data_IF_522310716202
#
_entry.id   IF_522310716202
#
_cell.length_a   1.000
_cell.length_b   1.000
_cell.length_c   1.000
_cell.angle_alpha   90.00
_cell.angle_beta   90.00
_cell.angle_gamma   90.00
#
_symmetry.space_group_name_H-M   'P 1'
#
loop_
_entity.id
_entity.type
_entity.pdbx_description
1 polymer ?
#
# COMPACT_ATOMS: atom_id res chain seq x y z
N UNK A 1 16.36 -18.80 -16.46
CA UNK A 1 15.06 -18.30 -16.36
C UNK A 1 13.63 -19.54 -16.71
N UNK A 2 12.56 -20.21 -16.12
CA UNK A 2 11.67 -20.59 -16.79
C UNK A 2 10.51 -19.20 -16.95
N UNK A 3 10.37 -19.26 -18.60
CA UNK A 3 9.29 -18.01 -18.97
C UNK A 3 7.99 -18.54 -19.04
N UNK A 4 6.71 -18.06 -18.33
CA UNK A 4 5.21 -18.58 -18.50
C UNK A 4 4.83 -17.29 -19.22
N UNK A 5 3.41 -17.43 -19.95
CA UNK A 5 3.01 -16.55 -21.19
C UNK A 5 1.42 -16.46 -19.87
N UNK A 6 0.91 -15.65 -19.13
CA UNK A 6 -0.28 -15.15 -18.62
C UNK A 6 -1.05 -14.59 -20.01
N UNK A 7 -2.05 -15.65 -21.06
CA UNK A 7 -2.69 -15.16 -22.10
C UNK A 7 -4.09 -15.55 -21.68
N UNK A 8 -4.84 -14.72 -21.36
CA UNK A 8 -5.86 -14.44 -21.19
C UNK A 8 -6.68 -15.12 -22.92
N UNK A 9 -7.32 -16.13 -23.23
CA UNK A 9 -7.51 -16.66 -24.27
C UNK A 9 -8.70 -15.49 -24.80
N UNK A 10 -9.36 -14.69 -24.45
CA UNK A 10 -10.30 -13.96 -24.85
C UNK A 10 -10.23 -12.93 -25.15
N UNK A 11 -8.78 -11.99 -24.81
CA UNK A 11 -8.27 -10.47 -25.14
C UNK A 11 -7.72 -10.51 -26.11
N UNK A 12 -7.86 -10.59 -27.15
CA UNK A 12 -7.67 -10.44 -28.52
C UNK A 12 -6.76 -9.13 -28.97
N UNK A 13 -6.95 -8.20 -28.31
CA UNK A 13 -6.49 -6.82 -28.45
C UNK A 13 -5.29 -6.15 -27.58
N UNK A 14 -4.47 -7.14 -26.60
CA UNK A 14 -3.59 -6.64 -25.58
C UNK A 14 -2.49 -7.62 -25.58
N UNK A 15 -1.66 -7.07 -25.55
CA UNK A 15 -0.42 -8.31 -25.88
C UNK A 15 -0.13 -8.70 -24.54
N UNK A 16 0.36 -10.23 -24.04
CA UNK A 16 0.02 -11.19 -23.09
C UNK A 16 1.01 -11.09 -21.72
N UNK A 17 0.65 -10.84 -20.50
CA UNK A 17 1.44 -10.74 -19.29
C UNK A 17 2.82 -12.40 -19.59
N UNK A 18 4.06 -11.91 -19.26
CA UNK A 18 4.87 -12.60 -19.41
C UNK A 18 5.88 -12.43 -18.24
N UNK A 19 5.60 -13.73 -17.90
CA UNK A 19 6.69 -13.98 -16.40
C UNK A 19 7.52 -14.77 -16.78
N UNK A 20 8.89 -14.71 -15.79
CA UNK A 20 10.03 -14.96 -16.08
C UNK A 20 10.52 -15.38 -14.43
N UNK A 21 10.80 -16.65 -13.90
CA UNK A 21 11.74 -16.17 -12.71
C UNK A 21 13.24 -16.45 -12.58
N UNK A 22 13.80 -15.47 -12.12
CA UNK A 22 15.35 -15.32 -11.87
C UNK A 22 15.77 -16.96 -10.94
N UNK A 23 17.29 -17.05 -11.40
CA UNK A 23 17.69 -18.07 -10.79
C UNK A 23 17.72 -18.27 -9.30
N UNK A 24 17.73 -17.01 -8.58
CA UNK A 24 17.65 -16.39 -7.31
C UNK A 24 16.28 -16.70 -6.59
N UNK A 25 14.65 -16.54 -7.79
CA UNK A 25 13.45 -16.57 -7.18
C UNK A 25 12.70 -15.22 -7.25
N UNK A 26 13.68 -14.73 -8.01
CA UNK A 26 12.41 -12.87 -7.77
C UNK A 26 11.94 -13.24 -9.27
N UNK A 27 10.57 -13.19 -9.22
CA UNK A 27 9.61 -13.21 -10.20
C UNK A 27 9.40 -11.51 -11.36
N UNK A 28 9.69 -11.76 -12.39
CA UNK A 28 9.64 -10.69 -13.20
C UNK A 28 8.62 -10.41 -14.62
N UNK A 29 7.63 -9.56 -14.10
CA UNK A 29 6.68 -9.70 -15.45
C UNK A 29 6.40 -8.31 -16.06
N UNK A 30 6.33 -8.66 -17.34
CA UNK A 30 5.83 -7.73 -17.88
C UNK A 30 5.08 -7.40 -19.30
N UNK A 31 4.31 -6.63 -19.30
CA UNK A 31 3.74 -6.42 -20.63
C UNK A 31 3.97 -5.08 -21.10
N UNK A 32 3.73 -5.74 -22.93
CA UNK A 32 4.36 -4.42 -23.49
C UNK A 32 3.37 -3.72 -24.21
N UNK A 33 3.74 -2.55 -24.43
CA UNK A 33 2.24 -1.57 -24.77
C UNK A 33 3.11 -0.65 -26.15
N UNK A 34 1.89 -0.25 -27.25
CA UNK A 34 2.74 1.12 -27.72
C UNK A 34 2.23 2.47 -27.10
N UNK A 35 3.54 2.56 -26.17
CA UNK A 35 3.10 3.99 -26.05
C UNK A 35 5.32 4.85 -25.90
N UNK A 36 5.17 5.95 -25.30
CA UNK A 36 6.49 6.38 -25.53
C UNK A 36 7.08 6.44 -23.65
N UNK A 37 6.05 5.95 -22.65
CA UNK A 37 6.09 6.11 -21.25
C UNK A 37 6.17 4.40 -20.81
N UNK A 38 7.18 4.52 -20.11
CA UNK A 38 7.42 2.96 -19.11
C UNK A 38 7.13 3.23 -17.60
N UNK A 39 6.48 2.41 -17.50
CA UNK A 39 6.21 2.37 -15.50
C UNK A 39 7.08 0.87 -15.11
N UNK A 40 7.57 0.85 -14.54
CA UNK A 40 8.86 0.05 -13.93
C UNK A 40 8.45 0.19 -12.39
N UNK A 41 8.75 -1.01 -11.34
CA UNK A 41 8.56 -1.33 -10.47
C UNK A 41 8.95 -2.30 -9.40
N UNK A 42 9.23 -2.34 -8.43
CA UNK A 42 9.75 -3.16 -7.41
C UNK A 42 8.48 -3.54 -6.29
N UNK A 43 7.77 -4.73 -6.80
CA UNK A 43 6.96 -5.12 -5.29
C UNK A 43 7.66 -6.04 -4.47
N UNK A 44 7.26 -5.63 -2.99
CA UNK A 44 7.97 -6.75 -2.13
C UNK A 44 6.49 -7.16 -1.15
N UNK A 45 6.79 -7.94 -0.90
CA UNK A 45 5.34 -8.60 -0.37
C UNK A 45 5.74 -8.57 1.19
N UNK A 46 6.06 -7.49 1.46
CA UNK A 46 6.50 -7.04 2.70
C UNK A 46 5.92 -5.85 3.43
N UNK A 47 5.48 -5.63 4.68
CA UNK A 47 4.80 -4.62 4.78
C UNK A 47 4.60 -4.46 6.37
N UNK A 48 3.84 -3.96 7.07
CA UNK A 48 3.58 -3.21 8.78
C UNK A 48 3.30 -4.60 9.39
N UNK A 49 2.92 -5.47 8.63
CA UNK A 49 2.26 -6.73 9.42
C UNK A 49 3.53 -7.72 9.23
N UNK A 50 4.48 -7.28 8.37
CA UNK A 50 5.57 -8.17 8.94
C UNK A 50 7.01 -7.88 9.95
N UNK A 51 6.27 -6.78 10.33
CA UNK A 51 7.16 -6.32 11.45
C UNK A 51 6.98 -6.78 13.16
N UNK A 52 7.64 -7.39 14.33
CA UNK A 52 7.22 -7.25 15.34
C UNK A 52 7.26 -6.55 16.25
N UNK A 53 7.04 -6.47 17.59
CA UNK A 53 6.44 -4.93 18.13
C UNK A 53 8.00 -4.60 18.66
N UNK A 54 9.25 -5.27 18.60
CA UNK A 54 10.58 -4.22 18.59
C UNK A 54 10.95 -3.52 17.21
N UNK A 55 10.29 -3.81 16.43
CA UNK A 55 10.87 -3.04 14.94
C UNK A 55 9.24 -2.55 14.76
N UNK A 56 8.03 -2.33 15.11
CA UNK A 56 6.87 -1.56 15.01
C UNK A 56 7.16 -0.01 13.92
N UNK A 57 7.01 0.00 13.19
CA UNK A 57 7.81 1.33 12.51
C UNK A 57 8.51 1.25 11.38
N UNK A 58 9.18 -0.29 11.09
CA UNK A 58 10.01 -0.12 10.14
C UNK A 58 9.98 -0.30 9.09
N UNK A 59 9.08 -0.21 8.57
CA UNK A 59 8.80 -0.28 7.19
C UNK A 59 8.12 1.40 6.81
N UNK A 60 7.59 1.98 7.73
CA UNK A 60 7.30 3.48 7.39
C UNK A 60 8.78 4.21 7.36
N UNK A 61 9.65 3.53 8.18
CA UNK A 61 11.34 4.29 8.33
C UNK A 61 11.79 4.09 6.70
N UNK A 62 11.89 2.68 6.62
CA UNK A 62 12.70 1.93 4.82
C UNK A 62 12.04 3.06 3.69
N UNK A 63 10.50 3.48 4.02
CA UNK A 63 10.21 4.17 2.77
C UNK A 63 10.54 5.45 3.06
N UNK A 64 10.77 6.12 4.13
CA UNK A 64 10.99 7.50 4.44
C UNK A 64 12.42 7.11 3.77
N UNK A 65 13.01 6.79 3.93
CA UNK A 65 15.25 6.53 3.81
C UNK A 65 14.96 6.09 2.63
N UNK A 66 14.34 5.57 1.80
CA UNK A 66 14.49 5.13 0.14
C UNK A 66 14.98 6.19 -1.01
N UNK A 67 14.45 7.43 -0.72
CA UNK A 67 14.93 8.93 -1.41
C UNK A 67 16.28 9.35 -0.23
N UNK A 68 16.37 9.12 0.28
CA UNK A 68 17.34 9.79 1.08
C UNK A 68 19.10 9.60 0.52
N UNK A 69 18.84 8.83 -0.59
CA UNK A 69 20.25 8.12 -0.92
C UNK A 69 20.19 6.77 -0.81
N UNK A 70 21.44 6.20 -1.60
CA UNK A 70 21.72 5.20 -1.26
C UNK A 70 23.23 4.94 -1.01
N UNK A 71 24.32 3.57 -0.49
CA UNK A 71 25.50 3.65 -0.68
C UNK A 71 26.02 3.82 -2.29
N UNK A 72 25.51 3.58 -3.11
CA UNK A 72 25.98 4.48 -4.75
C UNK A 72 25.79 5.64 -4.65
N UNK A 73 24.85 6.20 -4.47
CA UNK A 73 24.05 7.76 -5.18
C UNK A 73 23.86 7.96 -3.58
N UNK A 74 24.69 9.47 -3.43
CA UNK A 74 24.22 10.78 -2.46
C UNK A 74 23.41 10.93 -2.81
N UNK A 75 22.21 11.69 -1.61
CA UNK A 75 20.72 12.06 -2.05
C UNK A 75 20.53 12.91 -3.20
N UNK A 76 21.65 14.28 -2.81
CA UNK A 76 21.70 15.29 -4.61
C UNK A 76 21.81 14.57 -5.63
N UNK A 77 22.36 13.49 -5.81
CA UNK A 77 22.93 12.87 -6.96
C UNK A 77 21.47 12.10 -7.36
N UNK A 78 21.60 11.09 -6.25
CA UNK A 78 19.87 10.60 -6.89
C UNK A 78 18.95 11.51 -7.13
N UNK A 79 18.53 12.73 -6.57
CA UNK A 79 17.34 13.39 -6.85
C UNK A 79 17.68 13.76 -7.96
N UNK A 80 19.03 14.38 -8.51
CA UNK A 80 19.41 15.07 -9.63
C UNK A 80 19.27 14.38 -11.01
N UNK A 81 19.65 12.89 -10.84
CA UNK A 81 19.19 11.61 -11.74
C UNK A 81 17.76 11.39 -12.15
N UNK A 82 16.99 11.06 -10.98
CA UNK A 82 15.55 11.11 -11.41
C UNK A 82 15.07 12.44 -12.19
N UNK A 83 15.46 13.73 -11.63
CA UNK A 83 14.72 14.93 -12.29
C UNK A 83 15.02 15.08 -14.22
N UNK A 84 16.81 14.55 -14.25
CA UNK A 84 17.03 14.80 -15.37
C UNK A 84 16.76 14.10 -16.33
N UNK A 85 16.15 13.08 -15.99
CA UNK A 85 15.27 11.76 -16.99
C UNK A 85 13.82 12.69 -16.92
N UNK A 86 13.45 13.33 -16.11
CA UNK A 86 12.13 13.49 -16.02
C UNK A 86 10.82 12.59 -15.24
N UNK A 87 11.43 11.60 -14.79
CA UNK A 87 10.96 10.55 -14.19
C UNK A 87 9.95 11.08 -12.89
N UNK A 88 9.05 10.45 -12.82
CA UNK A 88 8.31 10.43 -11.33
C UNK A 88 9.04 8.70 -10.98
N UNK A 89 9.01 9.60 -9.23
CA UNK A 89 9.31 8.37 -8.72
C UNK A 89 8.14 7.99 -7.31
N UNK A 90 7.89 7.16 -6.83
CA UNK A 90 6.46 6.99 -5.84
C UNK A 90 6.72 5.38 -4.91
N UNK A 91 6.95 5.44 -3.65
CA UNK A 91 6.97 4.48 -2.92
C UNK A 91 5.42 4.32 -1.92
N UNK A 92 5.30 3.36 -1.52
CA UNK A 92 3.84 3.30 -0.60
C UNK A 92 4.02 2.11 -0.08
N UNK A 93 4.58 1.86 1.37
CA UNK A 93 4.17 0.98 2.28
C UNK A 93 2.54 0.64 2.78
N UNK A 94 2.43 -0.26 2.48
CA UNK A 94 1.12 -1.14 3.28
C UNK A 94 1.16 -1.76 4.09
N UNK A 95 0.15 -2.70 4.73
CA UNK A 95 0.05 -3.85 5.47
C UNK A 95 1.12 -5.02 5.25
N UNK A 96 1.08 -5.81 3.90
CA UNK A 96 1.51 -6.50 3.46
C UNK A 96 2.30 -6.08 2.41
N UNK A 97 2.54 -5.41 1.58
CA UNK A 97 3.12 -4.88 0.66
C UNK A 97 3.95 -3.30 0.48
N UNK A 98 4.70 -3.09 0.48
CA UNK A 98 5.36 -2.35 -0.39
C UNK A 98 6.03 -2.38 -1.66
N UNK A 99 5.85 -0.99 -2.78
CA UNK A 99 5.85 -0.85 -3.86
C UNK A 99 6.91 0.45 -3.78
N UNK A 100 7.93 -0.11 -4.70
CA UNK A 100 8.64 1.05 -5.59
C UNK A 100 8.59 1.05 -6.86
N UNK A 101 7.83 2.30 -7.58
CA UNK A 101 7.80 2.73 -8.71
C UNK A 101 8.38 3.81 -9.40
N UNK A 102 8.28 3.67 -10.63
CA UNK A 102 9.27 4.86 -11.59
C UNK A 102 8.14 4.48 -12.73
N UNK A 103 8.28 5.94 -13.36
CA UNK A 103 7.50 6.16 -14.69
C UNK A 103 8.89 7.05 -15.22
N UNK A 104 9.28 6.36 -16.45
CA UNK A 104 10.47 6.91 -16.97
C UNK A 104 9.92 6.77 -18.44
N UNK A 105 11.31 7.28 -19.45
CA UNK A 105 10.71 7.60 -20.90
C UNK A 105 11.32 5.99 -21.46
N UNK A 106 10.81 5.85 -22.34
CA UNK A 106 11.46 4.39 -22.72
C UNK A 106 13.25 4.30 -23.38
N UNK A 107 13.65 5.12 -23.30
CA UNK A 107 15.46 5.43 -22.99
C UNK A 107 15.96 5.32 -21.83
N UNK A 108 15.42 5.32 -20.87
CA UNK A 108 15.60 5.42 -19.48
C UNK A 108 15.26 4.30 -18.76
N UNK A 109 14.75 3.41 -18.98
CA UNK A 109 14.06 2.21 -18.99
C UNK A 109 15.12 1.26 -17.67
N UNK A 110 16.43 1.31 -18.61
CA UNK A 110 17.64 0.86 -18.00
C UNK A 110 18.08 1.49 -16.65
N UNK A 111 17.76 2.97 -16.76
CA UNK A 111 18.29 3.70 -15.77
C UNK A 111 17.20 3.32 -14.66
N UNK A 112 16.26 3.51 -15.25
CA UNK A 112 15.16 3.00 -13.60
C UNK A 112 15.29 2.09 -12.99
N UNK A 113 15.57 0.99 -13.61
CA UNK A 113 15.76 -0.09 -13.18
C UNK A 113 17.10 -0.03 -12.28
N UNK A 114 17.90 0.55 -12.63
CA UNK A 114 19.37 0.14 -12.02
C UNK A 114 19.18 1.17 -10.38
N UNK A 115 18.44 2.36 -10.72
CA UNK A 115 18.08 3.11 -9.50
C UNK A 115 17.10 2.47 -8.70
N UNK A 116 16.15 1.51 -9.12
CA UNK A 116 14.89 0.80 -8.51
C UNK A 116 16.17 -0.74 -7.36
N UNK A 117 16.90 -1.02 -8.46
CA UNK A 117 17.72 -2.16 -7.76
C UNK A 117 18.84 -1.28 -6.45
N UNK A 118 19.28 -0.20 -6.70
CA UNK A 118 19.94 0.05 -5.36
C UNK A 118 18.97 0.80 -4.55
N UNK A 119 17.73 1.76 -4.71
CA UNK A 119 17.37 1.98 -3.49
C UNK A 119 16.58 0.79 -2.94
N UNK A 120 16.06 -0.84 -3.54
CA UNK A 120 15.70 -2.01 -3.08
C UNK A 120 16.72 -2.46 -2.17
N UNK A 121 17.88 -2.65 -2.86
CA UNK A 121 19.01 -3.70 -2.24
C UNK A 121 20.52 -2.72 -1.34
N UNK A 122 20.43 -1.66 -1.18
CA UNK A 122 21.64 -0.80 -1.02
C UNK A 122 20.94 0.81 -0.17
N UNK A 123 19.71 0.98 0.36
CA UNK A 123 19.37 1.76 1.62
C UNK A 123 19.68 2.84 1.86
N UNK A 124 20.60 3.57 1.97
CA UNK A 124 21.02 4.46 2.67
C UNK A 124 20.53 5.02 4.20
N UNK A 125 21.17 4.92 5.37
CA UNK A 125 20.51 4.82 6.86
C UNK A 125 20.88 6.00 7.25
N UNK A 126 21.81 6.98 6.92
CA UNK A 126 23.15 7.53 6.94
C UNK A 126 21.71 9.08 7.98
N UNK A 127 20.35 9.07 7.21
CA UNK A 127 19.35 9.66 7.50
C UNK A 127 18.48 9.40 8.50
N UNK A 128 19.08 8.46 9.34
CA UNK A 128 17.82 7.94 9.99
C UNK A 128 17.26 8.75 11.09
N UNK A 129 17.87 9.39 11.67
CA UNK A 129 18.04 10.40 13.30
C UNK A 129 17.04 11.30 12.20
N UNK A 130 17.25 11.86 11.26
CA UNK A 130 15.83 13.03 10.66
C UNK A 130 15.05 12.71 10.34
N UNK A 131 15.43 11.42 9.19
CA UNK A 131 13.74 10.89 9.19
C UNK A 131 12.95 10.24 10.26
N UNK A 132 13.59 10.35 11.27
CA UNK A 132 12.38 9.58 12.44
C UNK A 132 11.68 10.94 12.86
N UNK A 133 12.81 12.01 13.01
CA UNK A 133 12.46 13.50 13.47
C UNK A 133 11.31 13.82 12.55
N UNK A 134 11.37 13.72 11.69
CA UNK A 134 9.77 14.19 10.50
C UNK A 134 8.56 13.22 10.36
N UNK A 135 9.14 11.72 10.51
CA UNK A 135 8.32 11.20 11.27
C UNK A 135 7.46 11.82 11.70
N UNK A 136 7.77 11.69 13.01
CA UNK A 136 7.30 11.93 14.54
C UNK A 136 6.73 13.62 14.47
N UNK A 137 7.35 14.77 13.45
CA UNK A 137 6.68 16.04 13.65
C UNK A 137 5.25 15.21 13.01
N UNK A 138 5.50 14.65 11.72
CA UNK A 138 4.47 14.65 11.13
C UNK A 138 2.95 13.80 11.76
N UNK A 139 3.15 13.33 12.71
CA UNK A 139 2.74 12.20 13.92
C UNK A 139 2.07 13.80 14.85
N UNK A 140 2.73 14.44 14.87
CA UNK A 140 2.62 15.27 15.71
C UNK A 140 1.62 16.58 15.15
N UNK A 141 1.78 16.60 13.97
CA UNK A 141 0.75 17.50 12.97
C UNK A 141 -1.15 16.73 13.06
N UNK A 142 -1.70 17.98 13.53
CA UNK A 142 -3.39 18.09 13.32
C UNK A 142 -3.72 17.59 12.30
N UNK A 143 -2.63 17.75 10.71
CA UNK A 143 -3.04 17.28 9.26
C UNK A 143 -3.18 16.55 8.81
N UNK A 144 -3.46 15.10 10.00
CA UNK A 144 -2.91 13.29 9.41
C UNK A 144 -4.99 13.58 8.93
N UNK A 145 -5.09 12.98 7.54
CA UNK A 145 -6.14 12.56 6.72
C UNK A 145 -7.12 11.86 8.02
N UNK A 146 -8.44 12.53 8.57
CA UNK A 146 -9.00 11.65 9.43
C UNK A 146 -9.74 10.42 8.69
N UNK A 147 -9.52 9.96 7.28
CA UNK A 147 -10.03 8.60 6.96
C UNK A 147 -8.73 7.76 7.01
N UNK A 148 -7.59 8.51 6.76
CA UNK A 148 -6.52 7.42 7.49
C UNK A 148 -6.32 7.43 8.52
N UNK A 149 -6.89 8.14 9.73
CA UNK A 149 -6.43 7.81 11.09
C UNK A 149 -7.66 6.33 11.48
N UNK A 150 -9.06 6.81 10.93
CA UNK A 150 -9.71 6.42 11.31
C UNK A 150 -10.19 4.54 11.12
N UNK A 151 -9.08 4.70 9.52
CA UNK A 151 -8.24 2.97 9.50
C UNK A 151 -7.93 2.41 10.09
N UNK A 152 -6.87 2.99 10.16
CA UNK A 152 -5.64 2.39 11.28
C UNK A 152 -5.93 2.08 12.69
N UNK A 153 -7.15 3.01 13.37
CA UNK A 153 -7.76 2.56 14.50
C UNK A 153 -8.81 1.51 14.63
N UNK A 154 -9.61 1.36 13.33
CA UNK A 154 -10.27 0.17 13.19
C UNK A 154 -9.65 -0.90 13.20
N UNK A 155 -8.44 -1.13 12.73
CA UNK A 155 -7.49 -2.16 12.20
C UNK A 155 -7.16 -2.90 13.48
N UNK A 156 -6.42 -1.64 14.52
CA UNK A 156 -5.75 -1.78 15.56
C UNK A 156 -6.82 -2.45 16.78
N UNK A 157 -8.57 -1.76 16.53
CA UNK A 157 -9.24 -2.67 17.21
C UNK A 157 -10.12 -3.85 17.18
N UNK A 158 -10.32 -4.08 15.19
CA UNK A 158 -10.68 -5.33 15.12
C UNK A 158 -9.30 -6.58 14.86
N UNK A 159 -7.99 -6.43 14.87
CA UNK A 159 -6.99 -7.01 14.92
C UNK A 159 -6.15 -6.85 16.42
N UNK A 160 -6.72 -7.00 17.00
CA UNK A 160 -5.88 -6.98 18.60
C UNK A 160 -4.94 -8.01 18.86
N UNK A 161 -3.83 -7.39 19.16
CA UNK A 161 -2.38 -7.99 19.74
C UNK A 161 -2.09 -8.84 18.61
N UNK A 162 -1.83 -8.80 17.25
CA UNK A 162 -1.91 -9.47 15.89
C UNK A 162 -0.95 -7.75 15.02
N UNK A 163 0.11 -8.62 14.14
CA UNK A 163 0.79 -7.17 13.68
C UNK A 163 -0.40 -6.87 12.04
N UNK A 164 -1.24 -7.65 12.17
CA UNK A 164 -2.49 -7.28 11.27
C UNK A 164 -3.03 -5.87 11.84
N UNK A 165 -2.91 -5.70 12.97
CA UNK A 165 -3.54 -4.22 13.37
C UNK A 165 -2.48 -3.22 14.20
N UNK A 166 -1.11 -3.44 13.60
CA UNK A 166 -0.01 -2.73 13.43
C UNK A 166 -0.29 -1.40 12.92
N UNK A 167 -0.31 -0.04 13.51
CA UNK A 167 -0.44 1.45 12.79
C UNK A 167 0.51 0.84 11.71
N UNK A 168 0.16 1.69 10.37
CA UNK A 168 0.57 2.09 8.89
C UNK A 168 2.00 2.51 9.60
N UNK A 169 1.98 3.80 10.33
CA UNK A 169 3.18 4.84 10.55
C UNK A 169 3.85 4.39 11.82
N UNK A 170 3.16 3.42 12.48
CA UNK A 170 3.97 3.12 13.77
C UNK A 170 3.82 4.28 14.93
N UNK A 171 3.90 3.67 16.69
CA UNK A 171 3.85 4.29 17.82
C UNK A 171 5.12 5.52 17.76
N UNK A 172 4.96 6.42 18.62
CA UNK A 172 6.19 7.79 18.56
C UNK A 172 7.08 6.57 19.32
N UNK A 173 6.97 6.23 20.41
CA UNK A 173 7.81 5.40 21.29
C UNK A 173 8.71 4.60 20.55
N UNK A 174 7.77 3.69 19.25
CA UNK A 174 8.45 2.61 18.54
C UNK A 174 9.42 3.04 17.49
N UNK A 175 9.20 4.12 17.03
CA UNK A 175 9.89 5.06 15.86
C UNK A 175 10.76 5.35 16.55
N UNK A 176 11.16 5.81 17.85
CA UNK A 176 12.14 6.40 18.53
C UNK A 176 13.35 5.23 18.75
N UNK A 177 12.99 4.05 19.51
CA UNK A 177 13.64 2.95 19.68
C UNK A 177 14.05 2.27 18.63
N UNK A 178 13.92 2.70 16.89
CA UNK A 178 14.59 1.70 15.76
C UNK A 178 15.83 2.10 16.10
N UNK A 179 16.92 0.95 15.60
CA UNK A 179 17.81 1.36 15.77
C UNK A 179 18.43 0.92 14.08
N UNK A 180 19.52 1.76 13.34
CA UNK A 180 19.86 0.96 12.16
C UNK A 180 19.86 -0.43 12.20
N UNK A 181 20.53 -1.27 12.96
CA UNK A 181 20.37 -2.95 13.27
C UNK A 181 19.56 -3.21 13.17
N UNK A 182 18.19 -2.61 13.44
CA UNK A 182 16.79 -3.45 13.24
C UNK A 182 16.60 -2.91 12.47
N UNK A 183 16.51 -2.16 11.68
CA UNK A 183 16.27 -1.82 10.28
C UNK A 183 17.01 -2.48 9.31
N UNK A 184 17.94 -2.88 9.55
CA UNK A 184 18.68 -3.91 8.55
C UNK A 184 18.14 -5.44 8.91
N UNK A 185 17.79 -5.53 9.73
CA UNK A 185 17.53 -6.91 10.22
C UNK A 185 15.95 -6.80 9.74
N UNK A 186 15.36 -5.76 9.61
CA UNK A 186 14.27 -5.99 9.01
C UNK A 186 14.22 -6.20 7.60
N UNK A 187 14.94 -5.54 7.15
CA UNK A 187 15.49 -5.32 5.09
C UNK A 187 16.13 -6.71 5.31
N UNK A 188 16.58 -7.52 6.06
CA UNK A 188 17.23 -8.68 5.41
C UNK A 188 16.33 -9.61 5.46
N UNK A 189 15.30 -9.72 6.37
CA UNK A 189 14.16 -10.56 6.96
C UNK A 189 13.36 -10.71 6.11
N UNK A 190 13.07 -9.78 5.33
CA UNK A 190 11.80 -9.14 4.13
C UNK A 190 11.93 -9.31 2.85
N UNK A 191 13.07 -7.99 2.73
CA UNK A 191 13.47 -8.09 1.36
C UNK A 191 14.34 -9.13 0.90
N UNK A 192 13.97 -10.68 0.45
CA UNK A 192 13.85 -11.86 0.38
C UNK A 192 13.75 -11.81 -1.26
N UNK A 193 14.35 -12.34 -2.31
CA UNK A 193 14.26 -12.93 -3.49
C UNK A 193 12.85 -13.19 -4.08
N UNK A 194 12.32 -14.54 -3.62
CA UNK A 194 10.97 -14.92 -3.87
C UNK A 194 9.71 -14.35 -3.33
N UNK A 195 10.27 -13.14 -2.08
CA UNK A 195 9.37 -12.28 -1.79
C UNK A 195 9.59 -11.08 -2.96
N UNK A 196 10.03 -10.73 -3.96
CA UNK A 196 10.10 -9.94 -4.86
C UNK A 196 9.16 -9.58 -6.08
N UNK A 197 8.72 -9.26 -6.85
CA UNK A 197 7.96 -8.84 -8.11
C UNK A 197 8.84 -8.13 -8.80
N UNK A 198 9.27 -7.79 -10.14
CA UNK A 198 9.70 -6.85 -10.62
C UNK A 198 8.16 -6.66 -11.95
N UNK A 199 8.11 -5.27 -11.89
CA UNK A 199 6.36 -5.25 -13.08
C UNK A 199 7.46 -4.05 -14.10
N UNK A 200 6.75 -4.43 -15.48
CA UNK A 200 7.05 -3.73 -16.42
C UNK A 200 5.99 -3.51 -17.38
N UNK A 201 5.49 -2.13 -17.32
CA UNK A 201 4.79 -1.91 -18.61
C UNK A 201 4.78 -0.89 -19.41
N UNK A 202 4.95 -1.18 -20.71
CA UNK A 202 5.30 -0.20 -21.67
C UNK A 202 6.59 -0.55 -22.68
N UNK A 203 6.54 0.45 -24.01
CA UNK A 203 7.09 -0.17 -24.96
C UNK A 203 9.38 -0.94 -24.49
N UNK A 204 9.11 -2.15 -24.03
CA UNK A 204 9.58 -2.75 -23.26
C UNK A 204 9.52 -4.25 -23.63
N UNK A 205 10.79 -4.55 -23.93
CA UNK A 205 10.84 -5.88 -24.39
C UNK A 205 11.14 -6.62 -23.01
N UNK A 206 10.34 -8.12 -22.95
CA UNK A 206 10.75 -8.99 -21.89
C UNK A 206 12.29 -9.55 -21.24
N UNK A 207 13.04 -10.04 -22.58
CA UNK A 207 14.06 -10.33 -22.15
C UNK A 207 15.15 -9.43 -22.06
N UNK A 208 14.98 -7.73 -22.26
CA UNK A 208 15.73 -6.46 -21.64
C UNK A 208 16.02 -6.47 -19.94
N UNK A 209 14.41 -6.53 -20.18
CA UNK A 209 13.57 -6.17 -18.80
C UNK A 209 14.68 -7.49 -17.97
N UNK A 210 14.36 -8.48 -18.32
CA UNK A 210 15.07 -9.95 -17.26
C UNK A 210 16.58 -9.80 -16.68
N UNK A 211 17.21 -9.15 -18.17
CA UNK A 211 18.27 -8.95 -17.82
C UNK A 211 19.04 -7.64 -16.72
N UNK A 212 18.33 -6.60 -17.13
CA UNK A 212 18.24 -5.49 -15.97
C UNK A 212 17.68 -5.71 -14.99
N UNK A 213 16.53 -6.70 -14.32
CA UNK A 213 16.43 -7.25 -13.25
C UNK A 213 17.75 -8.38 -12.30
N UNK A 214 17.99 -9.16 -13.25
CA UNK A 214 18.89 -10.20 -12.78
C UNK A 214 20.12 -9.32 -12.44
N UNK A 215 20.51 -7.88 -13.21
CA UNK A 215 21.71 -7.23 -12.84
C UNK A 215 21.49 -6.73 -11.62
N UNK A 216 20.23 -5.89 -11.27
CA UNK A 216 19.81 -4.58 -10.14
C UNK A 216 19.47 -5.48 -8.78
N UNK A 217 18.81 -7.14 -9.10
CA UNK A 217 17.97 -7.57 -8.31
C UNK A 217 19.03 -9.41 -7.78
N UNK A 218 20.01 -9.39 -8.84
CA UNK A 218 20.27 -10.76 -8.60
C UNK A 218 21.20 -11.54 -7.33
N UNK A 219 21.62 -10.20 -6.71
CA UNK A 219 22.72 -10.20 -5.73
C UNK A 219 21.68 -10.44 -4.55
N UNK A 220 20.11 -10.49 -4.24
CA UNK A 220 19.19 -10.68 -3.73
C UNK A 220 19.26 -11.81 -2.87
N UNK A 221 19.15 -11.95 -1.82
CA UNK A 221 19.48 -13.43 -0.91
C UNK A 221 18.09 -14.28 -1.73
N UNK A 222 18.19 -15.42 -1.94
CA UNK A 222 17.15 -16.12 -2.08
C UNK A 222 16.48 -17.37 -1.05
N UNK A 223 15.40 -17.49 -0.85
CA UNK A 223 14.06 -17.97 0.19
C UNK A 223 13.02 -17.30 -0.01
N UNK A 224 12.01 -17.57 0.88
CA UNK A 224 10.45 -17.29 0.97
C UNK A 224 11.02 -16.49 1.71
N UNK A 225 10.07 -15.53 2.79
CA UNK A 225 10.28 -14.65 3.78
C UNK A 225 9.34 -15.30 4.82
N UNK A 226 9.63 -15.21 5.97
CA UNK A 226 8.97 -16.09 7.72
C UNK A 226 7.93 -16.00 7.05
N UNK A 227 7.14 -17.39 7.14
CA UNK A 227 5.48 -18.12 7.38
C UNK A 227 5.03 -16.85 8.68
N UNK A 228 3.80 -16.11 8.42
CA UNK A 228 3.34 -15.71 9.47
C UNK A 228 3.04 -17.23 10.21
N UNK A 229 2.89 -16.53 11.73
CA UNK A 229 3.03 -17.38 12.98
C UNK A 229 1.78 -17.87 13.04
N UNK A 230 0.90 -17.19 13.20
CA UNK A 230 -0.76 -17.39 13.08
C UNK A 230 -1.66 -16.78 12.09
N UNK A 231 -2.81 -17.39 11.96
CA UNK A 231 -3.63 -16.16 11.51
C UNK A 231 -4.74 -15.53 11.98
N UNK A 232 -4.45 -14.02 11.76
CA UNK A 232 -4.74 -12.82 12.71
C UNK A 232 -6.26 -13.09 13.03
N UNK A 233 -6.34 -12.89 14.36
CA UNK A 233 -7.90 -13.11 14.99
C UNK A 233 -9.13 -11.84 14.39
N UNK A 234 -10.06 -12.18 14.41
CA UNK A 234 -11.03 -10.85 14.29
C UNK A 234 -11.40 -10.73 15.44
N UNK A 235 -11.48 -9.73 16.29
CA UNK A 235 -12.20 -9.12 17.85
C UNK A 235 -13.33 -8.16 17.38
N UNK A 236 -14.41 -8.81 17.54
CA UNK A 236 -15.17 -7.74 17.79
C UNK A 236 -15.17 -6.21 19.10
N UNK A 237 -14.65 -5.40 17.91
CA UNK A 237 -14.76 -4.16 19.70
C UNK A 237 -14.93 -2.95 19.32
N UNK A 238 -15.08 -1.94 19.82
CA UNK A 238 -15.55 -0.66 19.99
C UNK A 238 -14.50 0.45 20.29
N UNK A 239 -13.94 1.43 19.63
CA UNK A 239 -13.05 2.34 19.93
C UNK A 239 -13.69 3.89 20.04
N UNK A 240 -13.67 4.52 20.93
CA UNK A 240 -14.50 5.31 21.07
C UNK A 240 -13.65 6.89 21.64
N UNK A 241 -13.64 7.83 20.93
CA UNK A 241 -12.70 8.76 20.84
C UNK A 241 -13.28 10.03 20.74
N UNK A 242 -13.78 10.80 21.82
CA UNK A 242 -13.96 12.17 22.09
C UNK A 242 -13.42 12.66 22.20
N UNK A 243 -13.16 13.80 20.94
CA UNK A 243 -12.87 15.34 21.52
C UNK A 243 -13.52 16.36 20.73
N UNK A 244 -13.78 16.69 21.40
CA UNK A 244 -14.62 18.67 21.50
C UNK A 244 -14.32 19.34 21.07
N UNK A 245 -12.68 19.05 20.66
CA UNK A 245 -11.93 20.44 19.62
C UNK A 245 -12.05 20.06 18.33
N UNK A 246 -12.43 19.09 17.64
CA UNK A 246 -12.52 18.31 16.31
C UNK A 246 -13.30 19.33 15.57
N UNK A 247 -14.25 19.96 16.07
CA UNK A 247 -15.37 20.59 15.24
C UNK A 247 -16.73 20.19 15.56
N UNK A 248 -17.65 19.65 14.73
CA UNK A 248 -18.67 19.27 14.58
C UNK A 248 -19.16 18.61 13.70
N UNK A 249 -18.04 17.72 13.78
CA UNK A 249 -17.98 16.35 12.79
C UNK A 249 -17.70 15.31 13.65
N UNK A 250 -18.41 14.73 13.13
CA UNK A 250 -18.06 13.05 13.81
C UNK A 250 -18.02 12.21 13.05
N UNK A 251 -16.84 11.20 12.73
CA UNK A 251 -16.50 10.42 12.18
C UNK A 251 -16.44 8.62 12.67
N UNK A 252 -17.47 7.77 11.77
CA UNK A 252 -17.53 6.18 12.15
C UNK A 252 -16.86 5.42 11.21
N UNK A 253 -16.80 4.16 11.82
CA UNK A 253 -15.53 3.50 10.76
C UNK A 253 -16.13 2.08 11.59
N UNK A 254 -17.30 1.30 10.66
CA UNK A 254 -17.56 -0.12 11.41
C UNK A 254 -16.96 -1.14 10.28
N UNK A 255 -16.70 -2.10 10.80
CA UNK A 255 -16.74 -3.21 9.81
C UNK A 255 -16.56 -4.87 10.18
N UNK A 256 -16.81 -5.82 9.54
CA UNK A 256 -16.90 -7.35 9.67
C UNK A 256 -15.60 -8.21 9.41
N UNK A 257 -15.15 -9.16 9.55
CA UNK A 257 -14.33 -9.74 9.31
C UNK A 257 -15.22 -10.52 7.73
N UNK A 258 -14.31 -9.72 6.69
CA UNK A 258 -14.48 -10.35 5.37
C UNK A 258 -13.25 -11.39 5.08
N UNK A 259 -13.24 -12.12 3.27
CA UNK A 259 -12.81 -13.03 3.02
C UNK A 259 -11.35 -12.87 2.44
N UNK A 260 -10.71 -14.02 2.70
CA UNK A 260 -8.67 -13.28 2.24
C UNK A 260 -8.80 -13.07 0.36
N UNK A 261 -7.47 -12.72 -0.09
CA UNK A 261 -7.59 -12.22 -1.66
C UNK A 261 -7.95 -13.88 -2.15
N UNK A 262 -7.63 -14.74 -1.55
CA UNK A 262 -7.76 -16.01 -2.72
C UNK A 262 -9.12 -16.78 -2.59
N UNK A 263 -9.81 -16.02 -1.59
CA UNK A 263 -11.01 -16.54 -1.56
C UNK A 263 -11.86 -16.28 -2.70
N UNK A 264 -12.96 -17.64 -3.08
CA UNK A 264 -13.49 -17.50 -4.51
C UNK A 264 -14.73 -16.36 -4.01
N UNK A 265 -15.42 -16.50 -2.81
CA UNK A 265 -16.04 -15.10 -2.52
C UNK A 265 -15.58 -13.40 -2.36
N UNK A 266 -14.31 -13.27 -2.92
CA UNK A 266 -13.95 -12.04 -2.70
C UNK A 266 -14.20 -11.15 -3.95
N UNK A 267 -14.38 -12.17 -4.85
CA UNK A 267 -15.47 -11.43 -6.08
C UNK A 267 -16.67 -10.39 -5.65
N UNK A 268 -17.49 -11.65 -4.76
CA UNK A 268 -18.68 -10.94 -4.28
C UNK A 268 -18.72 -10.25 -3.27
N UNK A 269 -17.65 -10.38 -2.57
CA UNK A 269 -17.30 -8.61 -1.82
C UNK A 269 -17.19 -7.96 -2.34
N UNK A 270 -16.58 -7.50 -3.38
CA UNK A 270 -16.34 -6.66 -4.59
C UNK A 270 -17.74 -6.20 -5.24
N UNK A 271 -18.18 -7.24 -5.58
CA UNK A 271 -19.65 -6.36 -5.99
C UNK A 271 -20.62 -5.71 -4.81
N UNK A 272 -20.20 -5.95 -3.73
CA UNK A 272 -21.14 -5.75 -2.82
C UNK A 272 -21.01 -4.76 -2.39
N UNK A 273 -19.69 -4.44 -1.68
CA UNK A 273 -18.97 -3.10 -2.43
C UNK A 273 -19.53 -1.76 -3.05
N UNK A 274 -19.67 -2.25 -4.36
CA UNK A 274 -19.99 -1.60 -5.66
C UNK A 274 -21.50 -1.61 -5.66
N UNK A 275 -22.64 -2.34 -4.84
CA UNK A 275 -23.63 -2.29 -4.89
C UNK A 275 -23.98 -1.31 -4.01
N UNK A 276 -23.16 -1.56 -2.55
CA UNK A 276 -23.47 -0.45 -1.53
C UNK A 276 -22.88 1.12 -1.84
N UNK A 277 -22.04 1.23 -2.64
CA UNK A 277 -20.91 2.24 -3.23
C UNK A 277 -21.11 3.39 -2.03
N UNK A 278 -20.96 4.36 -2.35
CA UNK A 278 -20.70 5.90 -2.12
C UNK A 278 -21.46 7.36 -2.15
N UNK A 279 -21.52 7.71 -1.24
CA UNK A 279 -21.96 9.06 -1.44
C UNK A 279 -21.06 10.08 -0.76
N UNK A 280 -21.09 11.33 -1.28
CA UNK A 280 -20.68 12.65 -0.93
C UNK A 280 -21.03 13.65 -1.19
N UNK A 281 -21.69 14.78 0.22
CA UNK A 281 -22.59 15.78 -0.08
C UNK A 281 -22.09 16.82 -0.85
N UNK A 282 -22.41 17.47 -2.21
CA UNK A 282 -21.94 18.69 -3.00
C UNK A 282 -21.22 17.75 -4.27
N UNK A 283 -21.00 16.63 -4.18
CA UNK A 283 -20.09 16.33 -5.24
C UNK A 283 -21.18 16.09 -6.64
N UNK A 284 -22.31 16.32 -6.35
CA UNK A 284 -23.46 16.24 -7.75
C UNK A 284 -23.92 14.77 -7.99
N UNK A 285 -25.16 14.61 -8.71
CA UNK A 285 -25.17 13.10 -8.95
C UNK A 285 -24.59 12.97 -10.79
N UNK A 286 -23.28 12.49 -10.74
CA UNK A 286 -22.55 11.68 -11.22
C UNK A 286 -23.21 10.37 -11.89
N UNK A 287 -23.44 10.12 -12.66
CA UNK A 287 -23.93 8.61 -13.30
C UNK A 287 -22.97 8.15 -13.04
N UNK A 288 -22.73 6.66 -12.41
CA UNK A 288 -21.85 6.26 -12.26
C UNK A 288 -20.91 5.77 -11.27
N UNK A 289 -21.29 7.22 -10.50
CA UNK A 289 -20.04 7.32 -9.10
C UNK A 289 -21.54 6.70 -7.95
N UNK A 290 -22.84 7.21 -7.85
CA UNK A 290 -23.75 7.05 -6.65
C UNK A 290 -24.22 5.62 -7.27
N UNK A 291 -24.49 4.78 -6.38
CA UNK A 291 -25.45 3.41 -6.48
C UNK A 291 -26.91 3.83 -6.41
N UNK A 292 -27.54 3.32 -7.37
CA UNK A 292 -29.43 3.76 -7.02
C UNK A 292 -29.44 2.83 -6.05
N UNK A 293 -28.82 2.13 -5.31
CA UNK A 293 -29.81 1.21 -4.07
C UNK A 293 -30.43 1.83 -2.81
N UNK A 294 -31.19 1.23 -2.55
CA UNK A 294 -31.61 1.70 -1.01
C UNK A 294 -31.07 2.74 -0.22
N UNK A 295 -29.71 2.01 0.61
CA UNK A 295 -29.03 2.71 1.31
C UNK A 295 -28.31 4.29 0.90
N UNK A 296 -27.76 4.36 0.11
CA UNK A 296 -27.66 5.77 -0.32
C UNK A 296 -28.69 6.34 -1.25
N UNK A 297 -29.39 5.79 -1.44
CA UNK A 297 -31.15 6.51 -2.12
C UNK A 297 -31.25 7.37 -0.49
N UNK A 298 -31.23 6.51 0.83
CA UNK A 298 -32.32 7.00 1.87
C UNK A 298 -31.03 7.88 2.27
N UNK A 299 -29.47 7.53 2.34
CA UNK A 299 -28.50 8.59 2.51
C UNK A 299 -28.36 10.09 1.77
N UNK A 300 -28.89 10.05 0.61
CA UNK A 300 -29.30 11.16 0.28
C UNK A 300 -30.31 11.81 -0.19
N UNK A 301 -30.95 11.25 0.47
CA UNK A 301 -32.68 12.12 -0.30
C UNK A 301 -33.88 11.81 0.95
N UNK A 302 -33.60 11.28 1.80
CA UNK A 302 -34.37 10.81 3.17
C UNK A 302 -34.54 11.49 4.51
N UNK A 303 -33.54 12.18 4.14
CA UNK A 303 -32.49 12.87 5.63
C UNK A 303 -32.54 14.70 5.70
N UNK A 304 -33.62 15.19 6.10
CA UNK A 304 -33.85 16.33 6.06
C UNK A 304 -32.64 16.91 7.23
N UNK A 305 -32.12 16.69 7.94
CA UNK A 305 -31.13 17.00 9.15
C UNK A 305 -29.94 16.02 8.84
N UNK A 306 -28.55 16.32 8.82
CA UNK A 306 -26.91 16.18 9.30
C UNK A 306 -26.51 14.40 9.63
N UNK A 307 -27.35 14.09 8.31
CA UNK A 307 -27.18 12.58 8.90
C UNK A 307 -25.47 11.91 8.24
N UNK A 308 -25.21 12.41 7.56
CA UNK A 308 -23.50 12.05 6.87
C UNK A 308 -23.30 12.93 5.57
N UNK A 309 -22.64 13.80 5.56
CA UNK A 309 -21.75 14.59 4.37
C UNK A 309 -21.02 13.56 3.37
N UNK A 310 -20.61 12.19 4.30
CA UNK A 310 -19.90 11.39 3.51
C UNK A 310 -20.15 10.09 4.06
N UNK A 311 -20.69 9.15 3.04
CA UNK A 311 -21.04 7.70 3.03
C UNK A 311 -19.73 6.52 2.38
N UNK A 312 -19.53 6.07 2.86
CA UNK A 312 -18.15 5.09 2.22
C UNK A 312 -18.86 3.58 2.58
N UNK A 313 -19.44 2.61 1.72
CA UNK A 313 -18.85 0.94 2.02
C UNK A 313 -17.45 0.97 1.45
N UNK A 314 -16.68 -0.39 1.96
CA UNK A 314 -15.30 -0.38 1.69
C UNK A 314 -14.84 -1.79 1.73
N UNK A 315 -14.19 -2.66 1.31
CA UNK A 315 -13.69 -4.06 0.95
C UNK A 315 -12.52 -4.14 1.43
N UNK A 316 -11.50 -4.58 2.24
CA UNK A 316 -10.32 -4.51 2.20
C UNK A 316 -9.99 -5.95 2.18
N UNK A 317 -9.31 -6.66 1.43
CA UNK A 317 -8.70 -7.86 1.71
C UNK A 317 -6.92 -8.27 1.97
N UNK A 318 -6.86 -9.37 3.14
CA UNK A 318 -5.32 -9.53 3.31
C UNK A 318 -5.09 -10.75 3.20
N UNK A 319 -3.73 -11.78 3.15
CA UNK A 319 -3.60 -12.78 2.42
C UNK A 319 -4.53 -13.69 2.90
N UNK A 320 -4.81 -13.75 4.72
CA UNK A 320 -5.55 -14.69 5.45
C UNK A 320 -6.70 -14.57 6.10
N UNK A 321 -7.14 -13.27 5.95
CA UNK A 321 -9.02 -12.62 6.01
C UNK A 321 -8.80 -11.46 5.66
N UNK A 322 -9.80 -10.19 5.99
CA UNK A 322 -10.21 -9.21 5.24
C UNK A 322 -10.98 -8.25 5.97
N UNK A 323 -11.21 -6.77 5.66
CA UNK A 323 -12.55 -6.43 6.41
C UNK A 323 -13.37 -5.70 5.20
N UNK A 324 -14.68 -6.07 5.52
CA UNK A 324 -15.73 -5.12 4.86
C UNK A 324 -16.74 -4.30 5.84
N UNK A 325 -16.98 -3.24 5.36
CA UNK A 325 -17.57 -2.06 6.07
C UNK A 325 -17.82 -1.08 5.61
N UNK A 326 -18.16 0.28 6.13
CA UNK A 326 -18.64 1.46 6.27
C UNK A 326 -17.98 2.66 6.82
N UNK A 327 -17.78 3.72 6.16
CA UNK A 327 -17.15 4.61 6.63
C UNK A 327 -18.30 5.71 6.62
N UNK A 328 -18.77 6.53 8.03
CA UNK A 328 -19.67 7.52 7.60
C UNK A 328 -18.59 9.22 8.27
N UNK A 329 -18.74 9.98 8.02
CA UNK A 329 -18.63 11.59 8.43
C UNK A 329 -19.79 12.02 8.16
N UNK A 330 -20.53 12.82 9.75
CA UNK A 330 -21.55 13.71 9.73
C UNK A 330 -21.43 14.26 11.09
N UNK A 331 -22.66 15.54 10.86
CA UNK A 331 -22.75 16.35 12.84
C UNK A 331 -22.91 15.08 13.75
N UNK A 332 -22.10 16.11 14.50
CA UNK A 332 -22.15 15.23 15.89
C UNK A 332 -23.44 15.26 16.37
N UNK A 333 -24.45 15.96 16.24
CA UNK A 333 -26.13 15.86 16.53
C UNK A 333 -26.23 14.44 15.98
N UNK A 334 -25.96 14.33 14.67
CA UNK A 334 -26.87 13.12 13.75
C UNK A 334 -26.13 11.61 13.83
N UNK A 335 -25.22 11.38 14.82
CA UNK A 335 -24.52 10.30 15.10
C UNK A 335 -25.08 8.68 15.22
N UNK A 336 -26.19 9.21 15.80
CA UNK A 336 -27.21 7.97 16.15
C UNK A 336 -28.28 7.80 15.02
N UNK A 337 -28.39 8.46 14.34
CA UNK A 337 -29.42 8.56 13.23
C UNK A 337 -28.49 7.86 11.89
N UNK A 338 -26.93 8.46 11.80
CA UNK A 338 -26.16 7.64 10.78
C UNK A 338 -25.72 6.44 11.07
N UNK A 339 -25.63 5.70 12.03
CA UNK A 339 -25.63 4.38 12.24
C UNK A 339 -26.97 3.44 11.96
#
# INVERSE_FOLDING_TARGET
GISQTLADPTAWNQAPAVITTLPNGVRVATRETFSEVSSVGVYINAGTRDERKDTHGAAKLVEALALTGTKKRPKAALASEIESMGATVNMTTGREQTAYTMSVMKSDVKQGMDILGDIVTAPGLVNLAKEKEGIIRKLSEKDMPTRAVMEDRLHSCAFRDVSLGFSTVGPFDGIEDITEAKLQQFIASSYTAENMVVSAVGPVKHDEIVKLASTALGSVKAGAPPAPTEKPYFCGAELLYRNDEMGPTAYIAAAFESVPWKSPDAVTFMVMEHIIGKYMKGRGLVPGEISGNRTVNSVATKMDVGCADQFEAFNMFYKDTGLFGFYIACDEVAVEHAI
#
